data_IF_137794549900
#
_entry.id   IF_137794549900
#
_cell.length_a   1.000
_cell.length_b   1.000
_cell.length_c   1.000
_cell.angle_alpha   90.00
_cell.angle_beta   90.00
_cell.angle_gamma   90.00
#
_symmetry.space_group_name_H-M   'P 1'
#
loop_
_entity.id
_entity.type
_entity.pdbx_description
1 polymer ?
#
# COMPACT_ATOMS: atom_id res chain seq x y z
N UNK A 1 7.73 -0.53 -14.03
CA UNK A 1 6.92 -1.39 -14.55
C UNK A 1 7.26 -2.50 -14.17
N UNK A 2 8.30 -3.23 -14.74
CA UNK A 2 9.13 -4.84 -14.48
C UNK A 2 8.43 -5.73 -13.47
N UNK A 3 9.01 -4.75 -12.12
CA UNK A 3 8.53 -5.73 -10.95
C UNK A 3 7.80 -5.85 -10.62
N UNK A 4 6.50 -4.61 -10.43
CA UNK A 4 5.65 -4.91 -10.39
C UNK A 4 4.64 -5.90 -10.96
N UNK A 5 5.29 -6.43 -12.19
CA UNK A 5 4.61 -7.47 -13.17
C UNK A 5 5.18 -8.85 -12.51
N UNK A 6 6.14 -8.99 -12.27
CA UNK A 6 6.92 -10.10 -12.07
C UNK A 6 6.43 -10.01 -10.22
N UNK A 7 6.73 -9.36 -9.33
CA UNK A 7 6.04 -9.77 -8.12
C UNK A 7 4.50 -10.16 -7.84
N UNK A 8 3.37 -9.24 -8.71
CA UNK A 8 1.93 -9.55 -8.66
C UNK A 8 1.70 -10.82 -9.81
N UNK A 9 2.21 -11.34 -10.56
CA UNK A 9 2.34 -12.11 -11.59
C UNK A 9 1.48 -13.72 -10.94
N UNK A 10 1.45 -13.98 -10.05
CA UNK A 10 1.09 -15.33 -9.32
C UNK A 10 -0.18 -14.79 -8.32
N UNK A 11 -0.55 -13.42 -7.63
CA UNK A 11 -1.84 -13.12 -7.17
C UNK A 11 -2.97 -13.46 -8.08
N UNK A 12 -3.84 -14.13 -7.21
CA UNK A 12 -5.46 -14.31 -7.73
C UNK A 12 -5.65 -13.13 -8.42
N UNK A 13 -6.28 -12.55 -9.00
CA UNK A 13 -6.91 -11.66 -9.68
C UNK A 13 -6.33 -10.89 -10.25
N UNK A 14 -5.02 -10.65 -10.00
CA UNK A 14 -4.01 -10.06 -11.03
C UNK A 14 -4.05 -9.77 -12.54
N UNK A 15 -4.46 -8.60 -12.81
CA UNK A 15 -4.33 -8.24 -14.21
C UNK A 15 -2.97 -7.06 -14.61
N UNK A 16 -2.31 -8.06 -15.45
CA UNK A 16 -1.23 -6.51 -15.74
C UNK A 16 -2.05 -5.28 -16.35
N UNK A 17 -1.25 -4.29 -16.24
CA UNK A 17 -1.31 -2.98 -16.19
C UNK A 17 -0.72 -2.51 -17.48
N UNK A 18 -1.34 -1.50 -18.75
CA UNK A 18 -0.82 -1.15 -19.55
C UNK A 18 0.42 0.04 -19.27
N UNK A 19 1.59 0.58 -20.10
CA UNK A 19 2.27 1.79 -19.79
C UNK A 19 1.33 2.95 -19.30
N UNK A 20 -0.30 3.15 -20.18
CA UNK A 20 -0.95 4.10 -20.15
C UNK A 20 -1.87 4.10 -18.73
N UNK A 21 -2.44 2.91 -18.86
CA UNK A 21 -3.09 2.81 -17.17
C UNK A 21 -1.96 3.08 -16.05
N UNK A 22 -0.77 2.77 -16.08
CA UNK A 22 -0.22 3.15 -14.88
C UNK A 22 0.47 4.59 -14.94
N UNK A 23 0.88 5.17 -16.02
CA UNK A 23 0.81 6.73 -15.92
C UNK A 23 -0.56 7.28 -15.71
N UNK A 24 -1.68 6.88 -16.04
CA UNK A 24 -2.83 7.49 -15.40
C UNK A 24 -2.91 7.45 -13.91
N UNK A 25 -2.78 6.12 -13.68
CA UNK A 25 -2.72 6.07 -11.95
C UNK A 25 -2.12 6.59 -11.38
N UNK A 26 -0.61 7.00 -11.28
CA UNK A 26 -0.06 7.32 -11.02
C UNK A 26 -0.38 9.00 -11.04
N UNK A 27 -0.67 10.14 -11.89
CA UNK A 27 -1.16 11.09 -12.33
C UNK A 27 -2.06 11.44 -11.01
N UNK A 28 -2.87 10.40 -10.87
CA UNK A 28 -4.21 10.34 -9.80
C UNK A 28 -3.57 10.34 -8.23
N UNK A 29 -2.64 9.43 -8.95
CA UNK A 29 -1.98 9.79 -6.97
C UNK A 29 -0.93 10.57 -6.49
N UNK A 30 -0.48 11.32 -7.39
CA UNK A 30 0.53 12.33 -7.51
C UNK A 30 0.00 13.53 -6.08
N UNK A 31 -0.92 13.95 -5.93
CA UNK A 31 -1.28 14.98 -4.96
C UNK A 31 -1.09 14.12 -3.67
N UNK A 32 -1.37 12.64 -3.53
CA UNK A 32 -1.68 12.49 -2.00
C UNK A 32 -0.01 11.50 -1.57
N UNK A 33 0.41 11.29 -2.74
CA UNK A 33 1.70 11.01 -2.42
C UNK A 33 2.44 11.77 -1.45
N UNK A 34 3.53 10.62 -0.54
CA UNK A 34 4.27 10.95 0.30
C UNK A 34 5.73 10.49 0.07
N UNK A 35 6.20 11.40 -0.87
CA UNK A 35 7.42 10.96 -1.73
C UNK A 35 8.44 10.28 -0.87
N UNK A 36 8.87 10.24 0.44
CA UNK A 36 9.85 9.77 1.48
C UNK A 36 9.14 8.44 1.68
N UNK A 37 8.05 8.31 1.84
CA UNK A 37 7.26 6.90 2.10
C UNK A 37 7.37 5.71 0.78
N UNK A 38 7.59 6.07 -0.34
CA UNK A 38 7.87 5.20 -1.77
C UNK A 38 8.71 5.19 -1.42
N UNK A 39 9.49 3.83 -1.75
CA UNK A 39 10.72 3.03 -1.40
C UNK A 39 10.81 2.28 -2.29
N UNK A 40 12.58 1.71 -3.38
CA UNK A 40 12.94 0.79 -4.05
C UNK A 40 14.23 0.24 -3.44
N UNK A 41 14.09 -0.99 -3.30
CA UNK A 41 15.30 -1.59 -2.70
C UNK A 41 15.85 -2.22 -3.97
N UNK A 42 16.99 -1.72 -4.24
CA UNK A 42 18.25 -2.27 -4.81
C UNK A 42 19.17 -3.37 -4.62
N UNK A 43 19.55 -3.96 -5.57
CA UNK A 43 20.54 -5.32 -5.36
C UNK A 43 21.57 -4.78 -6.08
N UNK A 44 23.42 -4.31 -6.31
CA UNK A 44 24.18 -3.91 -7.13
C UNK A 44 23.80 -3.19 -8.21
N UNK A 45 22.65 -1.82 -7.45
CA UNK A 45 22.47 -0.41 -8.74
C UNK A 45 20.72 -1.38 -9.42
N UNK A 46 20.46 -2.62 -9.43
CA UNK A 46 19.37 -2.80 -9.66
C UNK A 46 17.71 -2.84 -9.20
N UNK A 47 17.27 -1.99 -9.73
CA UNK A 47 16.17 -2.03 -8.29
C UNK A 47 15.43 -4.06 -8.64
N UNK A 48 15.18 -4.29 -7.15
CA UNK A 48 14.69 -5.74 -6.96
C UNK A 48 13.36 -5.81 -6.49
N UNK A 49 12.84 -4.34 -5.65
CA UNK A 49 11.01 -4.48 -4.66
C UNK A 49 11.16 -3.03 -4.76
N UNK A 50 10.10 -2.85 -4.28
CA UNK A 50 9.45 -1.25 -3.65
C UNK A 50 8.25 -1.80 -2.92
N UNK A 51 8.26 -0.48 -2.01
CA UNK A 51 7.05 -0.36 -1.42
C UNK A 51 6.58 1.19 -1.41
N UNK A 52 5.30 1.32 -1.39
CA UNK A 52 4.10 2.83 -1.48
C UNK A 52 3.44 2.36 -0.38
N UNK A 53 3.67 3.88 0.51
CA UNK A 53 2.33 3.68 1.45
C UNK A 53 2.15 5.32 1.20
N UNK A 54 1.06 5.68 1.68
CA UNK A 54 0.23 6.93 1.52
C UNK A 54 -0.32 7.10 3.07
N UNK A 55 -1.00 8.39 3.33
CA UNK A 55 -1.71 8.61 4.32
C UNK A 55 -2.74 8.06 4.34
N UNK A 56 -3.67 7.19 5.13
CA UNK A 56 -4.93 6.95 5.17
C UNK A 56 -6.37 7.55 5.00
N UNK A 57 -6.20 7.98 3.87
CA UNK A 57 -6.98 9.27 3.58
C UNK A 57 -8.89 8.65 3.59
N UNK A 58 -8.70 7.22 4.39
CA UNK A 58 -10.20 5.81 3.83
C UNK A 58 -10.45 6.84 5.50
N UNK A 59 -9.75 7.02 6.50
CA UNK A 59 -10.26 7.80 7.77
C UNK A 59 -10.82 9.22 7.46
N UNK A 60 -10.42 9.84 6.51
CA UNK A 60 -11.07 11.21 6.15
C UNK A 60 -12.29 10.68 4.78
N UNK A 61 -12.57 10.04 4.16
CA UNK A 61 -13.62 9.56 3.49
C UNK A 61 -14.53 9.25 4.27
N UNK A 62 -14.16 8.20 5.51
CA UNK A 62 -15.23 7.98 6.17
C UNK A 62 -16.24 8.59 7.26
N UNK A 63 -15.30 9.98 7.82
CA UNK A 63 -15.75 11.03 8.28
C UNK A 63 -16.87 12.03 7.56
N UNK A 64 -16.82 12.15 5.97
CA UNK A 64 -17.33 12.90 5.14
C UNK A 64 -18.62 12.17 5.07
N UNK A 65 -18.99 10.77 5.25
CA UNK A 65 -19.97 9.71 4.46
C UNK A 65 -20.20 9.50 3.07
N UNK A 66 -18.84 9.66 2.60
CA UNK A 66 -18.92 9.73 1.12
C UNK A 66 -19.68 10.59 0.45
N UNK A 67 -20.02 11.83 0.89
CA UNK A 67 -20.59 12.75 0.32
C UNK A 67 -19.71 13.73 0.25
N UNK A 68 -19.16 15.18 -0.99
CA UNK A 68 -17.95 15.87 -1.17
C UNK A 68 -18.86 17.41 -1.27
N UNK A 69 -19.37 17.60 -0.36
CA UNK A 69 -20.19 18.85 -0.41
C UNK A 69 -19.21 19.84 -0.17
N UNK A 70 -19.53 21.38 -0.05
CA UNK A 70 -18.24 22.38 -0.46
C UNK A 70 -17.71 22.59 1.37
N UNK A 71 -18.90 21.96 1.92
CA UNK A 71 -18.58 21.76 3.42
C UNK A 71 -17.80 20.63 3.77
N UNK A 72 -18.46 19.85 3.47
CA UNK A 72 -17.56 18.42 3.73
C UNK A 72 -15.69 18.52 2.59
N UNK A 73 -15.67 19.43 1.65
CA UNK A 73 -14.33 19.44 1.27
C UNK A 73 -13.28 20.39 2.51
N UNK A 74 -14.23 20.93 2.65
CA UNK A 74 -13.34 22.11 4.41
C UNK A 74 -12.70 21.12 5.07
N UNK A 75 -13.73 20.43 5.84
CA UNK A 75 -13.65 19.05 6.90
C UNK A 75 -12.43 18.48 6.17
N UNK A 76 -12.76 17.56 4.87
CA UNK A 76 -11.48 17.15 4.36
C UNK A 76 -10.11 17.83 4.44
N UNK A 77 -9.91 18.99 3.87
CA UNK A 77 -8.84 19.60 4.31
C UNK A 77 -8.46 19.78 5.42
N UNK A 78 -9.34 19.62 6.43
CA UNK A 78 -8.68 20.05 7.77
C UNK A 78 -8.26 18.51 8.64
N UNK A 79 -9.05 17.46 8.38
CA UNK A 79 -8.90 16.13 8.41
C UNK A 79 -7.73 15.30 7.90
N UNK A 80 -7.50 15.59 6.60
CA UNK A 80 -6.53 15.45 6.17
C UNK A 80 -4.95 15.63 7.22
N UNK A 81 -5.28 16.89 7.61
CA UNK A 81 -3.84 17.09 8.99
C UNK A 81 -3.63 16.46 9.58
N UNK A 82 -4.65 15.03 10.48
CA UNK A 82 -4.47 14.76 11.10
C UNK A 82 -4.46 13.47 11.13
N UNK A 83 -4.33 12.78 9.82
CA UNK A 83 -4.22 11.73 9.51
C UNK A 83 -2.59 10.95 10.31
N UNK A 84 -2.90 9.87 11.07
CA UNK A 84 -1.90 8.96 12.03
C UNK A 84 -1.57 7.98 11.62
N UNK A 85 -2.25 7.24 10.56
CA UNK A 85 -2.26 5.97 9.97
C UNK A 85 -2.05 5.77 8.67
N UNK A 86 -0.68 4.82 8.34
CA UNK A 86 -0.24 4.91 6.88
C UNK A 86 -0.76 3.64 6.06
N UNK A 87 -1.40 3.34 4.91
CA UNK A 87 -2.07 2.87 4.29
C UNK A 87 -0.47 2.29 3.61
N UNK A 88 -0.03 1.01 3.57
CA UNK A 88 0.58 0.40 3.03
C UNK A 88 -0.14 -0.27 1.58
N UNK A 89 -0.03 0.91 0.32
CA UNK A 89 -0.59 0.22 -0.66
C UNK A 89 -0.43 -0.55 -2.01
N UNK A 90 0.72 -0.62 -1.98
CA UNK A 90 1.58 -1.92 -2.66
C UNK A 90 3.11 -1.97 -2.29
N UNK A 91 3.62 -3.28 -1.88
CA UNK A 91 4.75 -3.69 -1.49
C UNK A 91 4.84 -5.04 -2.86
N UNK A 92 6.15 -5.07 -3.93
CA UNK A 92 6.80 -6.07 -4.14
C UNK A 92 8.43 -6.38 -4.14
N UNK A 93 8.48 -7.70 -4.70
CA UNK A 93 9.62 -7.84 -4.37
C UNK A 93 9.96 -9.14 -5.56
N UNK A 94 10.40 -8.77 -6.31
CA UNK A 94 11.03 -9.95 -7.69
C UNK A 94 10.80 -11.17 -7.32
N UNK A 95 10.43 -12.30 -7.86
CA UNK A 95 10.75 -13.45 -7.26
C UNK A 95 12.08 -14.01 -6.93
N UNK A 96 12.67 -14.31 -7.79
CA UNK A 96 14.16 -14.52 -7.40
C UNK A 96 15.00 -13.82 -5.81
N UNK A 97 14.27 -12.73 -5.48
CA UNK A 97 14.65 -11.73 -4.53
C UNK A 97 13.89 -11.90 -3.03
N UNK A 98 12.73 -13.12 -3.13
CA UNK A 98 11.82 -12.89 -2.02
C UNK A 98 12.23 -13.92 -0.66
N UNK A 99 11.83 -14.29 0.33
CA UNK A 99 12.54 -14.98 1.24
C UNK A 99 14.40 -14.66 1.39
N UNK A 100 14.28 -13.20 0.99
CA UNK A 100 15.68 -12.81 1.84
C UNK A 100 15.75 -11.60 2.92
N UNK A 101 14.46 -11.29 3.19
CA UNK A 101 14.07 -10.20 4.25
C UNK A 101 13.92 -8.59 3.58
N UNK A 102 13.91 -8.53 2.28
CA UNK A 102 14.01 -7.34 1.31
C UNK A 102 12.23 -6.77 1.87
N UNK A 103 11.42 -7.73 1.67
CA UNK A 103 10.05 -7.12 2.24
C UNK A 103 10.33 -6.66 3.20
N UNK A 104 10.74 -7.44 4.69
CA UNK A 104 10.91 -6.95 5.96
C UNK A 104 11.66 -5.43 6.09
N UNK A 105 12.95 -4.97 5.26
CA UNK A 105 13.97 -3.81 5.51
C UNK A 105 12.77 -2.91 4.72
N UNK A 106 12.39 -3.01 3.70
CA UNK A 106 11.13 -2.10 3.67
C UNK A 106 10.07 -1.27 3.95
N UNK A 107 8.75 -2.79 5.23
CA UNK A 107 8.43 -2.23 6.18
C UNK A 107 9.06 -1.34 7.10
N UNK A 108 10.08 -2.07 7.59
CA UNK A 108 10.91 -1.38 8.57
C UNK A 108 11.46 0.03 8.18
N UNK A 109 11.91 0.41 7.21
CA UNK A 109 12.24 1.22 6.41
C UNK A 109 11.06 2.74 6.30
N UNK A 110 9.70 2.04 5.74
CA UNK A 110 8.89 2.81 5.43
C UNK A 110 8.05 3.12 6.97
N UNK A 111 8.16 2.29 8.38
CA UNK A 111 7.90 2.71 9.61
C UNK A 111 8.61 3.62 10.14
N UNK A 112 9.65 3.16 10.02
CA UNK A 112 10.75 4.44 10.61
C UNK A 112 10.63 5.73 10.21
N UNK A 113 10.59 6.25 8.99
CA UNK A 113 10.18 7.02 8.22
C UNK A 113 9.11 7.71 8.70
N UNK A 114 8.04 7.00 8.38
CA UNK A 114 7.06 7.31 8.73
C UNK A 114 6.77 8.12 10.26
N UNK A 115 7.34 7.29 11.30
CA UNK A 115 7.46 7.53 12.23
C UNK A 115 8.10 9.19 12.65
N UNK A 116 8.53 9.57 12.19
CA UNK A 116 9.66 10.68 11.94
C UNK A 116 8.51 11.94 11.17
N UNK A 117 7.78 11.03 10.29
CA UNK A 117 7.11 12.10 9.76
C UNK A 117 5.61 12.19 10.58
N UNK A 118 5.41 12.02 11.98
CA UNK A 118 4.16 11.98 12.39
C UNK A 118 3.20 10.39 12.66
N UNK A 119 3.28 9.47 11.74
CA UNK A 119 2.69 8.77 11.66
C UNK A 119 2.72 7.86 12.80
N UNK A 120 1.91 6.79 13.25
CA UNK A 120 2.14 5.86 14.41
C UNK A 120 1.50 4.55 14.11
N UNK A 121 1.51 4.67 13.07
CA UNK A 121 0.72 3.02 13.27
C UNK A 121 0.34 3.12 11.47
N UNK A 122 -0.03 2.15 11.15
CA UNK A 122 -0.38 1.51 9.19
C UNK A 122 -0.89 0.33 9.29
N UNK A 123 -1.93 0.55 8.23
CA UNK A 123 -2.71 -0.48 7.84
C UNK A 123 -2.44 -1.22 6.55
N UNK A 124 -2.55 -2.87 6.50
CA UNK A 124 -1.49 -2.80 5.33
C UNK A 124 -2.13 -3.52 4.11
N UNK A 125 -3.84 -2.55 3.51
CA UNK A 125 -4.32 -3.03 2.88
C UNK A 125 -4.68 -4.32 2.69
N UNK A 126 -5.26 -5.29 1.01
CA UNK A 126 -5.31 -5.76 0.86
C UNK A 126 -4.34 -7.11 0.63
N UNK A 127 -4.57 -8.03 1.89
CA UNK A 127 -3.84 -9.35 1.64
C UNK A 127 -4.47 -10.69 1.47
N UNK A 128 -4.24 -11.38 0.44
CA UNK A 128 -4.03 -12.83 0.25
C UNK A 128 -5.10 -13.61 1.48
N UNK A 129 -5.95 -14.23 1.16
CA UNK A 129 -5.50 -15.39 2.78
C UNK A 129 -4.86 -16.45 2.26
N UNK A 130 -4.47 -16.81 1.08
CA UNK A 130 -3.52 -17.67 0.87
C UNK A 130 -2.06 -17.17 0.43
N UNK A 131 -1.84 -15.92 1.14
CA UNK A 131 -0.54 -15.53 1.02
C UNK A 131 0.10 -15.73 2.36
N UNK A 132 0.40 -17.02 2.88
CA UNK A 132 0.60 -16.73 3.94
C UNK A 132 1.67 -16.54 4.82
N UNK A 133 2.57 -16.24 3.69
CA UNK A 133 4.42 -15.64 3.86
C UNK A 133 3.92 -14.20 4.78
N UNK A 134 3.07 -12.79 3.97
CA UNK A 134 2.70 -12.23 3.78
C UNK A 134 2.06 -11.75 5.13
N UNK A 135 0.94 -12.42 5.67
CA UNK A 135 0.20 -12.65 6.40
C UNK A 135 1.25 -12.86 7.79
N UNK A 136 1.78 -14.25 7.85
CA UNK A 136 2.99 -14.35 9.07
C UNK A 136 3.57 -13.31 9.41
N UNK A 137 4.09 -12.25 8.28
CA UNK A 137 5.33 -11.39 8.38
C UNK A 137 4.60 -9.80 9.37
N UNK A 138 3.50 -9.84 8.59
CA UNK A 138 2.40 -8.81 9.51
C UNK A 138 2.56 -9.72 11.10
N UNK A 139 1.84 -10.34 11.13
CA UNK A 139 1.64 -10.58 12.64
C UNK A 139 2.80 -10.58 13.29
N UNK A 140 3.83 -10.94 12.81
CA UNK A 140 5.41 -10.90 13.64
C UNK A 140 5.74 -9.43 13.95
N UNK A 141 5.11 -8.61 12.85
CA UNK A 141 5.67 -7.32 13.25
C UNK A 141 4.21 -6.32 14.55
N UNK A 142 3.18 -7.67 15.00
CA UNK A 142 2.42 -7.04 15.64
C UNK A 142 1.29 -6.33 14.49
N UNK A 143 0.97 -6.98 13.76
CA UNK A 143 -0.23 -6.64 12.95
C UNK A 143 -1.33 -7.49 13.45
N UNK A 144 -2.43 -6.93 12.94
CA UNK A 144 -3.76 -7.81 13.55
C UNK A 144 -5.05 -8.24 12.47
N UNK A 145 -5.27 -8.81 12.53
CA UNK A 145 -5.92 -9.00 11.17
C UNK A 145 -7.91 -7.84 11.52
N UNK A 146 -8.16 -7.21 10.98
CA UNK A 146 -9.18 -5.91 11.70
C UNK A 146 -10.71 -6.66 10.84
N UNK A 147 -10.06 -7.02 9.22
CA UNK A 147 -11.23 -7.25 8.26
C UNK A 147 -10.90 -8.46 7.93
N UNK A 148 -11.90 -9.07 7.33
CA UNK A 148 -12.03 -10.33 6.13
C UNK A 148 -13.31 -9.52 4.92
N UNK A 149 -12.46 -9.48 3.91
CA UNK A 149 -13.06 -9.32 2.22
C UNK A 149 -13.57 -11.23 1.83
N UNK A 150 -15.06 -11.58 1.30
CA UNK A 150 -14.80 -12.27 0.34
C UNK A 150 -15.36 -12.16 -0.63
N UNK A 151 -14.94 -12.88 -1.86
CA UNK A 151 -15.43 -12.62 -3.26
C UNK A 151 -16.19 -13.82 -3.47
N UNK A 152 -17.44 -13.74 -3.85
CA UNK A 152 -18.09 -15.00 -4.36
C UNK A 152 -18.11 -14.89 -6.12
N UNK A 153 -17.89 -15.85 -6.88
CA UNK A 153 -18.50 -15.87 -8.27
C UNK A 153 -19.71 -17.08 -8.61
N UNK A 154 -20.81 -16.57 -9.54
CA UNK A 154 -21.26 -17.42 -9.64
C UNK A 154 -21.25 -17.93 -11.16
N UNK A 155 -21.36 -18.54 -11.71
CA UNK A 155 -21.71 -18.83 -13.40
C UNK A 155 -22.90 -18.38 -13.37
N UNK A 156 -23.37 -17.24 -14.72
CA UNK A 156 -24.74 -17.17 -14.57
C UNK A 156 -25.64 -17.59 -15.84
#
# INVERSE_FOLDING_TARGET
MKIYHEAWAQNWGFVPMSEEEVAFMARQLEPIIVTELGLFAEVRGEPVGFILALPNYNRVLKALGGRLTPWGLFKALWLKRKIDELRILLLGVRPQYQRRGIETLLYVEVFRRGWHLGYRRAEMSWILEDNHLMQKGIEAMGGRRYKTYRIWQREL
#
